data_IF_013271328826
#
_entry.id   IF_013271328826
#
_cell.length_a   1.000
_cell.length_b   1.000
_cell.length_c   1.000
_cell.angle_alpha   90.00
_cell.angle_beta   90.00
_cell.angle_gamma   90.00
#
_symmetry.space_group_name_H-M   'P 1'
#
loop_
_entity.id
_entity.type
_entity.pdbx_description
1 polymer ?
#
# COMPACT_ATOMS: atom_id res chain seq x y z
N UNK A 1 48.62 29.14 31.17
CA UNK A 1 47.90 29.55 30.26
C UNK A 1 47.95 28.81 29.35
N UNK A 2 47.55 27.89 28.49
CA UNK A 2 47.50 26.62 27.60
C UNK A 2 46.38 26.18 26.96
N UNK A 3 46.06 26.47 25.71
CA UNK A 3 45.18 26.53 24.25
C UNK A 3 44.94 25.33 24.06
N UNK A 4 44.16 24.93 24.03
CA UNK A 4 43.37 23.79 23.55
C UNK A 4 42.61 23.87 22.46
N UNK A 5 43.20 23.54 21.46
CA UNK A 5 42.52 23.54 19.83
C UNK A 5 41.35 22.14 19.79
N UNK A 6 40.25 23.02 19.54
CA UNK A 6 39.65 22.09 18.77
C UNK A 6 39.67 21.71 17.34
N UNK A 7 39.46 20.46 17.21
CA UNK A 7 39.94 19.84 15.57
C UNK A 7 38.06 19.23 15.58
N UNK A 8 37.84 20.60 14.84
CA UNK A 8 36.00 19.29 13.98
C UNK A 8 36.56 18.79 12.92
N UNK A 9 36.42 17.46 13.11
CA UNK A 9 36.64 16.32 11.86
C UNK A 9 35.38 16.28 11.24
N UNK A 10 35.11 16.80 10.07
CA UNK A 10 33.80 16.66 9.20
C UNK A 10 34.39 15.77 8.13
N UNK A 11 33.54 14.63 8.47
CA UNK A 11 33.21 13.13 7.58
C UNK A 11 32.23 13.49 6.45
N UNK A 12 32.89 13.47 5.05
CA UNK A 12 31.85 13.76 3.98
C UNK A 12 32.38 12.31 3.50
N UNK A 13 30.91 11.53 3.80
CA UNK A 13 30.98 10.33 2.85
C UNK A 13 30.57 10.53 1.78
N UNK A 14 31.37 10.72 0.50
CA UNK A 14 30.74 10.61 -1.00
C UNK A 14 30.38 8.64 -1.16
N UNK A 15 29.04 9.07 -1.49
CA UNK A 15 28.76 8.11 -2.16
C UNK A 15 29.06 7.75 -3.93
N UNK A 16 29.81 6.38 -3.83
CA UNK A 16 30.24 6.04 -5.27
C UNK A 16 29.56 5.41 -6.02
N UNK A 17 29.15 5.99 -7.35
CA UNK A 17 28.03 5.61 -8.34
C UNK A 17 28.97 4.24 -8.77
N UNK A 18 28.22 3.10 -8.84
CA UNK A 18 28.88 2.25 -10.11
C UNK A 18 27.40 2.06 -10.95
N UNK A 19 27.17 2.01 -12.35
CA UNK A 19 26.36 1.57 -13.01
C UNK A 19 25.78 0.11 -13.25
N UNK A 20 24.74 -0.06 -13.15
CA UNK A 20 23.94 -1.24 -13.64
C UNK A 20 24.80 -1.70 -14.98
N UNK A 21 24.81 -2.83 -14.78
CA UNK A 21 25.32 -3.46 -16.58
C UNK A 21 23.54 -3.96 -16.38
N UNK A 22 22.79 -3.90 -17.60
CA UNK A 22 21.86 -4.55 -18.25
C UNK A 22 22.61 -5.44 -19.49
N UNK A 23 21.84 -6.46 -19.30
CA UNK A 23 22.59 -7.65 -19.87
C UNK A 23 20.69 -8.13 -20.74
N UNK A 24 20.67 -7.84 -21.40
CA UNK A 24 19.87 -7.99 -22.50
C UNK A 24 20.23 -9.20 -23.46
N UNK A 25 19.56 -10.41 -23.13
CA UNK A 25 19.66 -11.39 -24.17
C UNK A 25 19.01 -11.53 -25.28
N UNK A 26 18.81 -11.20 -26.17
CA UNK A 26 18.27 -11.07 -27.82
C UNK A 26 18.71 -12.03 -28.21
N UNK A 27 17.62 -13.23 -28.78
CA UNK A 27 18.28 -14.52 -29.89
C UNK A 27 17.31 -13.64 -30.88
N UNK A 28 17.97 -14.00 -32.00
CA UNK A 28 17.12 -13.53 -33.44
C UNK A 28 17.76 -14.84 -34.12
N UNK A 29 16.51 -15.48 -34.94
CA UNK A 29 17.00 -15.76 -36.35
C UNK A 29 15.61 -15.89 -36.77
N UNK A 30 15.59 -15.59 -38.39
CA UNK A 30 14.49 -16.13 -39.43
C UNK A 30 13.74 -15.62 -39.62
N UNK A 31 14.75 -14.95 -40.90
CA UNK A 31 13.66 -14.28 -42.36
C UNK A 31 13.42 -15.36 -43.62
N UNK A 32 12.00 -15.20 -44.19
CA UNK A 32 11.62 -15.55 -45.67
C UNK A 32 10.99 -14.89 -45.83
N UNK A 33 10.87 -14.11 -47.24
CA UNK A 33 10.37 -13.56 -47.80
C UNK A 33 9.56 -13.62 -49.04
N UNK A 34 8.02 -13.49 -49.09
CA UNK A 34 6.98 -13.63 -49.92
C UNK A 34 5.96 -12.66 -50.40
N UNK A 35 6.99 -11.45 -51.39
CA UNK A 35 6.21 -10.43 -52.03
C UNK A 35 4.72 -10.64 -52.56
N UNK A 36 4.30 -9.73 -52.71
CA UNK A 36 3.47 -9.28 -53.25
C UNK A 36 2.15 -9.30 -53.98
N UNK A 37 1.11 -8.24 -53.91
CA UNK A 37 -0.53 -8.40 -54.72
C UNK A 37 -1.40 -7.60 -54.06
N UNK A 38 -1.35 -6.04 -55.18
CA UNK A 38 -1.82 -4.80 -55.22
C UNK A 38 -2.97 -5.15 -55.64
N UNK A 39 -4.41 -4.86 -55.72
CA UNK A 39 -5.15 -4.15 -56.32
C UNK A 39 -6.66 -3.92 -56.08
N UNK A 40 -7.16 -2.23 -55.70
CA UNK A 40 -8.10 -2.66 -56.39
C UNK A 40 -9.19 -1.61 -55.91
N UNK A 41 -9.29 -0.21 -54.94
CA UNK A 41 -10.74 0.59 -55.33
C UNK A 41 -12.27 -0.06 -55.04
N UNK A 42 -12.89 0.93 -54.16
CA UNK A 42 -13.83 2.05 -54.60
C UNK A 42 -14.52 2.55 -53.09
N UNK A 43 -14.26 3.86 -53.05
CA UNK A 43 -15.08 4.67 -52.52
C UNK A 43 -16.31 4.58 -52.98
N UNK A 44 -17.51 4.31 -51.71
CA UNK A 44 -18.84 5.28 -52.05
C UNK A 44 -19.50 5.92 -50.62
N UNK A 45 -19.80 7.37 -50.97
CA UNK A 45 -19.80 8.04 -49.89
C UNK A 45 -21.56 8.09 -50.18
N UNK A 46 -22.08 7.99 -48.82
CA UNK A 46 -24.02 7.65 -48.20
C UNK A 46 -24.26 8.51 -46.92
N UNK A 47 -24.42 9.62 -46.90
CA UNK A 47 -25.33 10.54 -46.11
C UNK A 47 -26.87 10.59 -46.38
N UNK A 48 -27.68 10.75 -45.60
CA UNK A 48 -28.77 10.81 -45.33
C UNK A 48 -29.16 10.07 -43.75
N UNK A 49 -29.26 11.21 -42.87
CA UNK A 49 -30.48 12.02 -42.38
C UNK A 49 -32.03 11.89 -41.56
N UNK A 50 -31.99 12.38 -40.41
CA UNK A 50 -33.02 12.41 -39.63
C UNK A 50 -33.84 11.23 -39.39
N UNK A 51 -33.98 10.91 -38.01
CA UNK A 51 -35.39 11.90 -37.39
C UNK A 51 -35.60 11.46 -35.87
N UNK A 52 -35.31 12.08 -35.07
CA UNK A 52 -36.03 12.07 -33.59
C UNK A 52 -36.57 12.78 -32.93
N UNK A 53 -38.50 13.52 -32.73
CA UNK A 53 -38.36 14.53 -32.23
C UNK A 53 -39.01 14.40 -31.07
N UNK A 54 -38.21 15.13 -29.96
CA UNK A 54 -38.85 15.72 -28.79
C UNK A 54 -40.50 15.86 -28.53
N UNK A 55 -40.85 15.32 -27.36
CA UNK A 55 -41.88 15.93 -26.61
C UNK A 55 -42.07 15.21 -25.30
N UNK A 56 -42.30 16.03 -24.08
CA UNK A 56 -43.27 16.71 -23.42
C UNK A 56 -43.08 17.01 -22.29
N UNK A 57 -43.14 18.22 -21.88
CA UNK A 57 -43.00 18.98 -20.55
C UNK A 57 -44.67 19.41 -20.04
N UNK A 58 -44.88 18.80 -18.76
CA UNK A 58 -46.12 19.85 -18.31
C UNK A 58 -45.55 19.55 -16.89
N UNK A 59 -46.02 20.67 -16.12
CA UNK A 59 -46.79 21.78 -15.55
C UNK A 59 -48.26 21.45 -15.32
N UNK A 60 -48.37 22.02 -14.41
CA UNK A 60 -48.79 23.18 -13.14
C UNK A 60 -49.29 22.04 -11.89
N UNK A 61 -48.84 22.80 -10.40
CA UNK A 61 -49.65 24.11 -9.97
C UNK A 61 -49.24 24.30 -9.09
N UNK A 62 -48.96 25.56 -8.44
CA UNK A 62 -48.64 26.21 -7.14
C UNK A 62 -49.76 26.92 -6.65
N UNK A 63 -50.26 26.09 -5.15
CA UNK A 63 -50.88 27.03 -4.62
C UNK A 63 -50.44 27.09 -2.89
N UNK A 64 -50.77 28.86 -3.21
CA UNK A 64 -50.31 30.02 -2.18
C UNK A 64 -50.78 29.91 -0.98
N UNK A 65 -50.45 30.77 0.48
CA UNK A 65 -50.71 31.88 1.53
C UNK A 65 -50.23 32.19 2.70
N UNK A 66 -49.49 32.93 2.86
CA UNK A 66 -49.30 33.65 4.14
C UNK A 66 -49.43 33.52 5.49
N UNK A 67 -48.05 33.78 6.02
CA UNK A 67 -47.79 34.86 7.18
C UNK A 67 -48.38 34.15 8.57
N UNK A 68 -47.60 34.55 9.43
CA UNK A 68 -47.08 35.48 10.59
C UNK A 68 -45.98 35.01 11.45
N UNK A 69 -44.96 35.75 11.96
CA UNK A 69 -44.70 36.18 12.46
C UNK A 69 -44.74 36.42 14.16
N UNK A 70 -43.95 36.14 14.88
CA UNK A 70 -44.25 35.92 16.32
C UNK A 70 -42.94 35.68 17.21
N UNK A 71 -42.30 36.81 17.84
CA UNK A 71 -41.39 36.57 18.77
C UNK A 71 -41.34 36.07 20.15
N UNK A 72 -40.73 34.97 20.21
CA UNK A 72 -40.85 34.60 21.47
C UNK A 72 -40.05 33.56 21.92
N UNK A 73 -38.82 33.09 22.87
CA UNK A 73 -37.89 32.88 23.61
C UNK A 73 -38.45 31.22 24.45
N UNK A 74 -37.54 30.12 23.41
CA UNK A 74 -37.53 28.63 23.56
C UNK A 74 -36.35 28.97 23.91
N UNK A 75 -36.22 28.27 25.30
CA UNK A 75 -34.33 28.05 26.17
C UNK A 75 -33.94 27.11 25.41
N UNK A 76 -32.31 27.25 24.83
CA UNK A 76 -31.72 26.47 24.52
C UNK A 76 -30.96 25.59 25.32
N UNK A 77 -32.03 24.18 25.58
CA UNK A 77 -31.25 22.96 25.79
C UNK A 77 -30.13 22.68 25.23
N UNK A 78 -29.02 23.06 25.63
CA UNK A 78 -27.98 22.80 25.37
C UNK A 78 -27.19 20.99 25.60
N UNK A 79 -28.04 20.53 24.58
CA UNK A 79 -27.69 18.78 24.01
C UNK A 79 -26.50 19.49 23.41
N UNK A 80 -25.16 19.55 24.37
CA UNK A 80 -23.87 18.76 23.96
C UNK A 80 -23.59 17.82 23.28
N UNK A 81 -23.70 17.79 22.35
CA UNK A 81 -22.89 16.89 21.20
C UNK A 81 -22.16 16.46 21.67
N UNK A 82 -21.37 15.48 22.78
CA UNK A 82 -20.14 14.11 23.07
C UNK A 82 -20.38 13.78 21.39
N UNK A 83 -20.37 14.10 20.34
CA UNK A 83 -19.32 13.56 19.21
C UNK A 83 -18.14 12.67 20.06
N UNK A 84 -18.21 11.24 19.77
CA UNK A 84 -17.44 10.32 20.06
C UNK A 84 -15.95 10.95 19.21
N UNK A 85 -14.97 11.08 19.88
CA UNK A 85 -13.71 11.67 18.86
C UNK A 85 -13.90 10.54 18.17
N UNK A 86 -13.87 11.30 16.90
CA UNK A 86 -13.14 10.95 15.61
C UNK A 86 -12.12 9.62 15.90
N UNK A 87 -12.95 8.56 15.29
CA UNK A 87 -11.58 7.52 15.56
C UNK A 87 -10.38 7.39 14.56
N UNK A 88 -9.35 7.68 14.64
CA UNK A 88 -7.85 7.41 14.00
C UNK A 88 -7.94 5.77 13.62
N UNK A 89 -6.95 5.72 12.52
CA UNK A 89 -6.48 4.37 12.70
C UNK A 89 -5.52 4.06 13.92
N UNK A 90 -4.94 5.39 14.54
CA UNK A 90 -3.80 4.95 15.02
C UNK A 90 -4.51 4.92 16.70
N UNK A 91 -6.35 4.72 16.78
CA UNK A 91 -6.89 4.67 17.94
C UNK A 91 -7.24 3.47 17.73
N UNK A 92 -6.73 2.50 16.91
CA UNK A 92 -7.26 0.96 16.54
C UNK A 92 -6.25 -0.13 17.04
N UNK A 93 -4.75 0.68 15.91
CA UNK A 93 -3.79 -0.29 15.85
C UNK A 93 -2.29 0.87 16.49
N UNK A 94 -1.63 0.38 17.59
CA UNK A 94 -0.48 0.82 17.73
C UNK A 94 0.52 1.41 17.08
N UNK A 95 0.49 2.49 16.56
CA UNK A 95 0.95 3.35 15.40
C UNK A 95 2.62 4.54 15.90
N UNK A 96 2.59 4.24 16.87
CA UNK A 96 3.62 4.96 17.32
C UNK A 96 4.94 4.77 17.22
N UNK A 97 5.53 3.42 16.86
CA UNK A 97 6.39 2.55 16.01
C UNK A 97 6.48 2.35 14.87
N UNK A 98 5.85 3.42 14.23
CA UNK A 98 5.74 3.68 12.50
C UNK A 98 5.64 4.91 11.64
N UNK A 99 6.05 4.75 10.59
CA UNK A 99 5.35 6.04 9.66
C UNK A 99 4.70 4.79 8.65
N UNK A 100 3.72 6.07 7.87
CA UNK A 100 2.80 5.55 6.61
C UNK A 100 3.51 6.24 5.39
N UNK A 101 3.64 5.48 4.54
CA UNK A 101 4.00 6.13 2.91
C UNK A 101 2.55 5.64 2.06
N UNK A 102 1.97 6.40 1.80
CA UNK A 102 0.92 6.48 0.40
C UNK A 102 1.25 6.70 -0.81
N UNK A 103 0.36 6.39 -1.71
CA UNK A 103 0.37 6.12 -3.72
C UNK A 103 0.44 7.39 -3.87
N UNK A 104 -0.05 8.84 -3.13
CA UNK A 104 -0.24 10.01 -3.62
C UNK A 104 1.37 11.09 -3.24
N UNK A 105 1.03 12.10 -4.38
CA UNK A 105 2.34 12.92 -4.08
C UNK A 105 1.41 14.19 -3.08
N UNK A 106 1.89 15.19 -3.04
CA UNK A 106 1.17 16.33 -1.83
C UNK A 106 2.60 17.46 -2.61
N UNK A 107 3.27 17.71 -2.25
CA UNK A 107 4.45 19.01 -2.12
C UNK A 107 5.72 18.28 -2.92
N UNK A 108 5.99 17.22 -3.54
CA UNK A 108 7.14 16.93 -4.68
C UNK A 108 6.19 15.79 -5.52
N UNK A 109 5.68 16.23 -6.84
CA UNK A 109 4.75 15.18 -7.59
C UNK A 109 5.29 13.95 -7.99
N UNK A 110 6.62 13.81 -7.61
CA UNK A 110 7.61 12.32 -7.88
C UNK A 110 7.35 11.58 -6.78
N UNK A 111 7.45 12.29 -5.28
CA UNK A 111 7.56 11.68 -3.80
C UNK A 111 5.95 10.95 -3.45
N UNK A 112 6.34 9.81 -3.01
CA UNK A 112 5.00 9.67 -2.53
C UNK A 112 5.00 10.28 -1.22
N UNK A 113 3.70 10.58 -0.43
CA UNK A 113 3.77 11.47 0.68
C UNK A 113 3.88 10.20 1.55
N UNK A 114 5.00 10.81 2.74
CA UNK A 114 5.25 9.69 4.44
C UNK A 114 4.52 10.87 5.28
N UNK A 115 3.85 10.10 6.00
CA UNK A 115 2.97 10.36 6.87
C UNK A 115 4.28 10.15 8.44
N UNK A 116 4.72 10.65 9.36
CA UNK A 116 5.30 10.81 10.01
C UNK A 116 4.75 11.02 11.55
N UNK A 117 5.62 10.49 12.84
CA UNK A 117 4.80 10.89 14.02
C UNK A 117 5.54 12.50 14.09
N UNK A 118 4.66 13.33 15.10
CA UNK A 118 3.11 12.88 15.44
C UNK A 118 2.08 13.05 14.48
N UNK A 119 2.24 12.97 13.63
CA UNK A 119 1.36 13.71 12.72
C UNK A 119 0.78 12.22 12.48
N UNK A 120 1.28 10.79 12.05
CA UNK A 120 0.17 9.26 11.68
C UNK A 120 -0.78 9.45 13.22
N UNK A 121 -0.06 9.82 14.69
CA UNK A 121 -1.65 9.58 15.31
C UNK A 121 -2.19 9.84 15.18
N UNK A 122 -2.91 10.86 13.94
CA UNK A 122 -4.40 11.40 14.11
C UNK A 122 -4.57 11.28 12.74
N UNK A 123 -3.95 10.58 11.65
CA UNK A 123 -3.98 10.48 10.36
C UNK A 123 -5.23 9.75 10.13
N UNK A 124 -6.12 10.53 8.86
CA UNK A 124 -6.33 9.52 8.23
C UNK A 124 -6.69 9.97 6.88
N UNK A 125 -7.22 9.01 5.99
CA UNK A 125 -7.07 9.55 4.55
C UNK A 125 -7.82 8.83 3.78
N UNK A 126 -9.30 8.82 3.26
CA UNK A 126 -10.31 7.97 2.50
C UNK A 126 -9.42 8.07 0.63
N UNK A 127 -8.92 7.21 0.18
CA UNK A 127 -9.79 5.66 0.27
C UNK A 127 -8.37 4.97 0.46
N UNK A 128 -7.06 5.87 0.60
CA UNK A 128 -6.05 5.05 1.75
C UNK A 128 -5.55 4.82 2.48
N UNK A 129 -6.30 5.18 3.52
CA UNK A 129 -5.83 4.42 5.01
C UNK A 129 -6.19 5.47 5.67
N UNK A 130 -7.59 4.28 6.67
CA UNK A 130 -8.68 5.23 7.08
C UNK A 130 -9.08 3.75 7.81
N UNK A 131 -10.09 3.94 8.91
CA UNK A 131 -11.12 3.05 9.34
C UNK A 131 -11.91 2.71 8.17
N UNK A 132 -12.46 1.04 8.54
CA UNK A 132 -13.34 0.53 7.92
C UNK A 132 -14.98 1.27 8.40
N UNK A 133 -16.09 1.07 7.92
CA UNK A 133 -17.31 1.70 8.08
C UNK A 133 -17.64 1.24 9.76
N UNK A 134 -17.38 0.26 9.96
CA UNK A 134 -17.76 -0.51 11.69
C UNK A 134 -16.46 -0.09 12.66
N UNK A 135 -15.69 0.51 12.22
CA UNK A 135 -14.21 1.13 12.95
C UNK A 135 -13.74 -0.13 13.52
N UNK A 136 -13.41 -1.48 13.04
CA UNK A 136 -13.19 -2.78 13.96
C UNK A 136 -11.58 -3.11 12.91
N UNK A 137 -11.18 -2.39 11.80
CA UNK A 137 -10.23 -2.41 10.78
C UNK A 137 -9.70 -1.44 10.27
N UNK A 138 -8.42 -1.00 9.85
CA UNK A 138 -7.76 -0.18 9.22
C UNK A 138 -7.39 -1.05 7.45
N UNK A 139 -7.73 0.27 6.30
CA UNK A 139 -8.24 -0.09 5.24
C UNK A 139 -6.89 0.01 4.53
N UNK A 140 -5.77 0.01 4.20
CA UNK A 140 -4.96 0.23 3.31
C UNK A 140 -5.22 0.34 1.93
N UNK A 141 -5.01 0.77 1.05
CA UNK A 141 -5.78 0.82 -0.30
C UNK A 141 -4.52 1.87 -1.06
N UNK A 142 -3.98 0.67 -2.39
CA UNK A 142 -2.96 1.19 -3.22
C UNK A 142 -3.50 1.29 -4.92
N UNK A 143 -3.77 2.02 -5.45
CA UNK A 143 -3.67 2.39 -6.87
C UNK A 143 -2.63 2.04 -7.70
N UNK A 144 -2.88 0.98 -8.91
CA UNK A 144 -1.99 0.62 -9.96
C UNK A 144 -0.95 2.25 -10.28
N UNK A 145 -2.12 3.63 -10.56
CA UNK A 145 -1.51 4.60 -11.01
C UNK A 145 -0.69 5.61 -10.04
N UNK A 146 -0.58 5.08 -8.79
CA UNK A 146 -0.29 5.92 -8.00
C UNK A 146 1.34 6.48 -7.90
N UNK A 147 2.02 7.07 -6.97
CA UNK A 147 2.96 7.55 -7.10
C UNK A 147 3.89 6.45 -6.12
N UNK A 148 4.95 6.55 -7.02
CA UNK A 148 6.16 5.47 -6.19
C UNK A 148 7.42 5.84 -5.47
N UNK A 149 8.21 5.25 -4.86
CA UNK A 149 9.33 5.47 -4.31
C UNK A 149 10.32 5.45 -5.67
N UNK A 150 11.62 5.96 -5.44
CA UNK A 150 12.53 6.32 -6.44
C UNK A 150 12.97 4.52 -6.72
N UNK A 151 12.84 3.90 -5.96
CA UNK A 151 13.53 2.29 -6.12
C UNK A 151 12.56 1.22 -6.33
N UNK A 152 11.38 1.98 -6.57
CA UNK A 152 10.27 0.70 -7.09
C UNK A 152 9.29 1.31 -8.39
N UNK A 153 8.73 0.25 -8.88
CA UNK A 153 8.15 0.61 -9.97
C UNK A 153 6.51 0.42 -9.30
N UNK A 154 6.17 0.31 -8.54
CA UNK A 154 4.81 -0.39 -7.54
C UNK A 154 4.63 0.84 -6.47
N UNK A 155 3.60 0.90 -6.69
CA UNK A 155 2.46 1.97 -5.73
C UNK A 155 2.33 0.88 -4.22
N UNK A 156 1.90 1.99 -3.34
CA UNK A 156 1.79 1.68 -2.00
C UNK A 156 1.01 2.49 -0.95
N UNK A 157 0.31 1.92 0.24
CA UNK A 157 -0.10 2.37 1.33
C UNK A 157 0.52 1.54 2.41
N UNK A 158 1.11 1.55 2.98
CA UNK A 158 2.44 0.41 3.25
C UNK A 158 2.83 1.51 4.89
N UNK A 159 2.87 0.60 5.84
CA UNK A 159 3.74 1.18 7.72
C UNK A 159 4.62 0.67 7.05
N UNK A 160 5.90 1.67 7.77
CA UNK A 160 7.09 1.04 7.70
C UNK A 160 7.60 1.41 9.27
N UNK A 161 8.69 0.02 10.18
CA UNK A 161 8.71 0.13 11.42
C UNK A 161 10.00 1.41 11.70
N UNK A 162 9.46 1.65 12.63
CA UNK A 162 9.88 2.62 13.27
C UNK A 162 10.92 2.46 14.71
N UNK A 163 11.21 2.93 15.21
CA UNK A 163 12.48 3.15 16.35
C UNK A 163 12.43 4.34 17.27
N UNK A 164 11.94 4.51 18.72
CA UNK A 164 12.44 5.32 19.04
C UNK A 164 10.55 6.68 19.24
N UNK A 165 9.63 5.58 18.98
CA UNK A 165 8.65 6.42 19.27
C UNK A 165 8.31 6.80 17.62
N UNK A 166 8.76 6.39 16.48
CA UNK A 166 8.64 6.98 15.12
C UNK A 166 9.76 7.70 14.96
N UNK A 167 10.66 8.23 15.90
CA UNK A 167 11.45 9.30 15.11
C UNK A 167 12.99 8.59 14.44
N UNK A 168 13.27 7.14 14.71
CA UNK A 168 14.35 6.76 14.02
C UNK A 168 13.93 5.77 13.20
N UNK A 169 14.58 5.74 12.49
CA UNK A 169 14.28 4.11 11.30
C UNK A 169 14.86 3.01 12.15
N UNK A 170 13.85 2.22 12.18
CA UNK A 170 13.84 0.77 12.61
C UNK A 170 14.76 -0.13 12.06
N UNK A 171 15.73 -0.71 12.94
CA UNK A 171 17.19 -1.62 11.80
C UNK A 171 17.99 -2.63 12.70
N UNK A 172 17.07 -3.51 12.97
CA UNK A 172 17.55 -4.90 13.82
C UNK A 172 18.23 -5.85 12.86
N UNK A 173 18.70 -6.95 13.68
CA UNK A 173 19.75 -8.09 12.66
C UNK A 173 18.58 -9.52 13.36
N UNK A 174 18.62 -10.35 12.24
CA UNK A 174 18.04 -11.59 12.51
C UNK A 174 18.68 -12.59 13.22
N UNK A 175 20.29 -12.09 13.49
CA UNK A 175 21.17 -13.16 14.75
C UNK A 175 20.81 -12.34 16.04
N UNK A 176 20.71 -11.27 16.05
CA UNK A 176 20.64 -10.64 17.54
C UNK A 176 19.45 -10.05 18.08
N UNK A 177 18.76 -11.09 19.32
CA UNK A 177 17.66 -10.91 19.66
C UNK A 177 16.90 -11.65 18.95
N UNK A 178 15.38 -11.44 19.12
CA UNK A 178 14.14 -12.03 18.88
C UNK A 178 13.37 -10.58 18.22
N UNK A 179 12.92 -10.84 17.05
CA UNK A 179 11.65 -10.21 16.37
C UNK A 179 10.76 -10.62 15.81
N UNK A 180 9.42 -9.77 16.09
CA UNK A 180 8.70 -10.70 15.53
C UNK A 180 7.54 -9.33 15.55
N UNK A 181 6.82 -9.55 14.03
CA UNK A 181 5.46 -8.72 13.99
C UNK A 181 4.27 -9.85 13.78
N UNK A 182 3.21 -9.75 14.23
CA UNK A 182 1.86 -10.59 14.29
C UNK A 182 1.04 -9.40 13.62
N UNK A 183 0.03 -10.19 12.68
CA UNK A 183 -0.49 -9.31 11.59
C UNK A 183 -2.03 -10.07 11.64
N UNK A 184 -3.25 -9.53 12.00
CA UNK A 184 -4.40 -10.33 11.53
C UNK A 184 -4.98 -9.41 10.91
N UNK A 185 -4.99 -9.89 9.41
CA UNK A 185 -5.53 -9.15 8.40
C UNK A 185 -6.44 -9.95 7.39
N UNK A 186 -6.99 -9.50 6.26
CA UNK A 186 -7.60 -9.63 5.12
C UNK A 186 -7.32 -9.30 3.61
N UNK A 187 -7.01 -9.65 2.72
CA UNK A 187 -6.89 -9.07 1.44
C UNK A 187 -8.30 -8.57 0.55
N UNK A 188 -9.03 -7.67 0.70
CA UNK A 188 -9.88 -7.20 -0.22
C UNK A 188 -10.49 -7.16 -1.21
N UNK A 189 -9.26 -7.02 -2.03
CA UNK A 189 -9.17 -6.05 -3.26
C UNK A 189 -7.79 -6.66 -4.07
N UNK A 190 -7.79 -6.74 -5.17
CA UNK A 190 -6.65 -7.54 -6.50
C UNK A 190 -6.88 -6.35 -7.22
N UNK A 191 -5.62 -5.93 -7.97
CA UNK A 191 -5.49 -5.08 -9.28
C UNK A 191 -5.99 -6.41 -10.33
N UNK A 192 -6.73 -5.31 -11.67
CA UNK A 192 -7.43 -6.20 -12.65
C UNK A 192 -6.45 -6.95 -13.33
N UNK A 193 -5.56 -6.91 -13.96
CA UNK A 193 -4.47 -6.97 -15.04
C UNK A 193 -3.58 -8.06 -14.40
N UNK A 194 -3.03 -7.50 -13.95
CA UNK A 194 -2.04 -8.61 -12.68
C UNK A 194 -2.32 -8.38 -11.07
N UNK A 195 -3.13 -9.44 -10.98
CA UNK A 195 -3.85 -9.42 -9.59
C UNK A 195 -3.05 -9.76 -8.07
N UNK A 196 -2.16 -8.95 -8.16
CA UNK A 196 -0.74 -9.68 -7.34
C UNK A 196 -0.14 -8.32 -6.40
N UNK A 197 -0.31 -8.67 -4.95
CA UNK A 197 -0.35 -7.62 -4.14
C UNK A 197 0.85 -8.38 -2.60
N UNK A 198 1.55 -7.31 -2.38
CA UNK A 198 1.85 -7.85 -0.75
C UNK A 198 1.32 -7.20 0.10
N UNK A 199 1.32 -7.91 1.53
CA UNK A 199 0.65 -7.90 2.77
C UNK A 199 1.49 -7.82 4.38
N UNK A 200 2.43 -8.01 3.79
CA UNK A 200 3.39 -8.03 4.86
C UNK A 200 4.74 -8.57 5.12
N UNK A 201 6.28 -8.01 5.23
CA UNK A 201 7.23 -8.07 4.81
C UNK A 201 8.15 -7.86 5.92
N UNK A 202 9.33 -8.33 5.82
CA UNK A 202 10.72 -8.40 6.00
C UNK A 202 11.57 -7.70 5.08
N UNK A 203 11.73 -6.31 5.21
CA UNK A 203 12.69 -5.79 4.22
C UNK A 203 14.27 -5.33 5.20
N UNK A 204 15.38 -4.99 4.20
CA UNK A 204 16.64 -4.91 4.99
C UNK A 204 17.18 -3.60 4.13
N UNK A 205 18.41 -2.90 4.07
CA UNK A 205 18.98 -2.09 3.55
C UNK A 205 18.59 -1.53 2.06
N UNK A 206 18.62 -2.89 1.17
CA UNK A 206 18.97 -3.01 0.07
C UNK A 206 17.38 -3.65 -0.66
N UNK A 207 17.22 -4.46 0.01
CA UNK A 207 15.61 -5.00 -1.00
C UNK A 207 14.39 -5.63 0.06
N UNK A 208 13.49 -6.40 -0.09
CA UNK A 208 12.91 -7.29 -0.08
C UNK A 208 13.61 -8.69 1.16
N UNK A 209 13.41 -8.71 2.09
CA UNK A 209 13.90 -10.43 2.35
C UNK A 209 13.13 -11.35 2.13
N UNK A 210 11.89 -10.92 3.31
CA UNK A 210 10.52 -11.93 2.71
C UNK A 210 9.38 -11.32 2.73
N UNK A 211 8.07 -11.74 1.63
CA UNK A 211 7.22 -11.02 1.77
C UNK A 211 5.81 -12.02 1.69
N UNK A 212 4.58 -11.94 2.27
CA UNK A 212 3.58 -11.79 2.28
C UNK A 212 3.04 -11.82 1.09
N UNK A 213 2.73 -12.52 0.08
CA UNK A 213 2.49 -12.34 -1.19
C UNK A 213 0.98 -12.75 -1.44
N UNK A 214 -0.13 -11.83 -2.37
CA UNK A 214 -1.26 -13.05 -2.89
C UNK A 214 -0.62 -12.42 -4.12
N UNK A 215 -1.30 -13.60 -4.95
CA UNK A 215 -1.43 -13.66 -6.66
C UNK A 215 -2.25 -14.77 -7.15
N UNK A 216 -3.59 -13.85 -7.25
CA UNK A 216 -4.85 -14.46 -7.75
C UNK A 216 -5.39 -14.92 -6.55
N UNK A 217 -5.52 -15.82 -6.63
CA UNK A 217 -6.22 -17.24 -5.10
C UNK A 217 -4.91 -17.78 -4.60
N UNK A 218 -3.93 -17.54 -4.93
CA UNK A 218 -2.65 -18.08 -4.35
C UNK A 218 -1.65 -17.44 -2.98
N UNK A 219 -1.64 -17.52 -2.27
CA UNK A 219 -1.34 -16.57 -0.64
C UNK A 219 0.09 -17.78 -0.69
N UNK A 220 1.22 -17.05 -0.55
CA UNK A 220 2.95 -17.55 -0.45
C UNK A 220 3.71 -16.94 0.37
N UNK A 221 4.71 -17.42 0.98
CA UNK A 221 5.84 -16.55 1.08
C UNK A 221 6.85 -16.38 0.22
N UNK A 222 7.54 -15.34 -0.33
CA UNK A 222 8.35 -14.74 -1.16
C UNK A 222 9.31 -14.48 -0.52
N UNK A 223 10.89 -14.66 -1.43
CA UNK A 223 12.32 -13.97 -0.63
C UNK A 223 13.05 -14.32 -2.00
N UNK A 224 13.93 -13.17 -2.13
CA UNK A 224 14.58 -12.57 -3.18
C UNK A 224 14.11 -13.52 -4.17
N UNK A 225 12.53 -13.05 -4.79
CA UNK A 225 12.31 -13.37 -6.20
C UNK A 225 12.57 -14.42 -6.04
N UNK A 226 12.08 -15.91 -5.36
CA UNK A 226 11.34 -17.70 -5.29
C UNK A 226 10.49 -17.33 -4.16
N UNK A 227 9.51 -18.47 -4.72
CA UNK A 227 8.23 -18.91 -3.91
C UNK A 227 8.99 -19.70 -2.75
N UNK A 228 8.75 -19.30 -1.78
CA UNK A 228 9.33 -20.18 -0.41
C UNK A 228 8.28 -21.22 0.38
N UNK A 229 7.31 -20.79 0.08
CA UNK A 229 6.19 -21.52 0.30
C UNK A 229 4.53 -21.10 0.28
N UNK A 230 3.83 -21.95 0.41
CA UNK A 230 2.06 -21.99 0.34
C UNK A 230 1.92 -21.75 1.90
N UNK A 231 0.76 -20.22 2.04
CA UNK A 231 -0.22 -19.92 3.05
C UNK A 231 -1.52 -20.72 3.11
N UNK A 232 -2.20 -20.41 1.90
CA UNK A 232 -2.88 -20.55 1.26
C UNK A 232 -3.24 -21.08 -0.39
N UNK A 233 -3.63 -22.16 -1.09
CA UNK A 233 -3.76 -21.75 -2.41
C UNK A 233 -5.22 -21.69 -3.52
N UNK A 234 -6.10 -21.66 -2.45
CA UNK A 234 -7.33 -21.09 -3.00
C UNK A 234 -7.82 -20.00 -1.83
N UNK A 235 -7.38 -18.87 -1.62
CA UNK A 235 -7.64 -17.53 -0.99
C UNK A 235 -8.70 -17.09 -1.72
N UNK A 236 -9.55 -16.86 -0.58
CA UNK A 236 -11.10 -16.20 -1.00
C UNK A 236 -10.85 -14.73 -0.28
N UNK A 237 -10.85 -13.75 -1.51
CA UNK A 237 -10.63 -12.43 -0.77
C UNK A 237 -11.75 -11.88 0.64
N UNK A 238 -11.14 -11.50 1.25
CA UNK A 238 -11.82 -10.90 2.71
C UNK A 238 -11.86 -11.82 3.74
N UNK A 239 -11.44 -13.41 3.29
CA UNK A 239 -11.17 -14.01 4.09
C UNK A 239 -9.97 -13.15 5.20
N UNK A 240 -10.37 -13.51 6.57
CA UNK A 240 -9.40 -13.23 7.51
C UNK A 240 -8.32 -14.25 7.78
N UNK A 241 -7.19 -13.80 7.95
CA UNK A 241 -5.88 -14.37 8.70
C UNK A 241 -4.95 -14.09 9.40
N UNK A 242 -4.26 -14.88 9.97
CA UNK A 242 -3.40 -14.51 11.25
C UNK A 242 -1.84 -14.62 10.32
N UNK A 243 -1.25 -13.89 10.25
CA UNK A 243 0.71 -14.60 10.15
C UNK A 243 1.30 -13.48 11.07
N UNK A 244 2.30 -14.63 11.42
CA UNK A 244 3.74 -13.78 11.72
C UNK A 244 4.89 -14.15 11.52
N UNK A 245 5.67 -12.89 11.30
CA UNK A 245 7.13 -13.32 10.85
C UNK A 245 7.83 -13.30 11.91
N UNK A 246 8.72 -14.30 12.44
CA UNK A 246 9.56 -14.34 13.32
C UNK A 246 11.18 -14.13 12.65
N UNK A 247 12.11 -13.26 13.13
CA UNK A 247 14.01 -12.82 13.24
C UNK A 247 14.47 -13.64 14.55
N UNK A 248 15.17 -14.35 14.46
CA UNK A 248 15.98 -15.08 15.70
C UNK A 248 17.08 -15.72 15.10
N UNK A 249 17.99 -15.76 15.64
CA UNK A 249 19.22 -16.68 15.59
C UNK A 249 19.64 -16.83 13.86
N UNK A 250 19.49 -15.86 13.36
CA UNK A 250 19.73 -15.60 11.69
C UNK A 250 19.52 -16.47 10.94
N UNK A 251 17.85 -16.83 11.72
CA UNK A 251 16.42 -17.70 10.58
C UNK A 251 15.40 -16.60 10.84
N UNK A 252 14.54 -17.23 9.80
CA UNK A 252 13.37 -16.73 10.01
C UNK A 252 11.76 -17.71 9.75
N UNK A 253 11.03 -17.07 10.83
CA UNK A 253 9.95 -18.29 10.85
C UNK A 253 8.83 -17.43 10.14
N UNK A 254 7.93 -18.36 9.25
CA UNK A 254 6.26 -18.12 8.77
C UNK A 254 5.69 -19.11 9.48
N UNK A 255 4.79 -18.02 10.24
CA UNK A 255 3.09 -18.65 10.55
C UNK A 255 2.23 -18.07 10.29
N UNK A 256 1.09 -19.36 10.20
CA UNK A 256 -0.25 -19.04 9.53
C UNK A 256 -1.18 -19.74 10.18
N UNK A 257 -2.19 -18.97 10.78
CA UNK A 257 -3.61 -19.35 11.28
C UNK A 257 -2.79 -19.51 12.76
N UNK A 258 -2.25 -20.98 13.22
CA UNK A 258 -1.34 -21.65 14.05
C UNK A 258 0.02 -21.43 14.01
N UNK A 259 0.05 -20.43 15.20
CA UNK A 259 1.38 -19.46 15.60
C UNK A 259 2.38 -20.31 16.62
N UNK A 260 1.75 -21.67 16.48
CA UNK A 260 2.79 -22.64 17.49
C UNK A 260 3.63 -23.12 16.84
N UNK A 261 3.56 -23.04 15.14
CA UNK A 261 4.74 -24.24 14.47
C UNK A 261 4.92 -23.30 13.03
N UNK A 262 6.42 -22.59 12.46
CA UNK A 262 5.93 -22.48 11.69
C UNK A 262 5.77 -23.18 10.30
N UNK A 263 5.03 -22.26 8.96
CA UNK A 263 4.85 -23.04 7.88
C UNK A 263 6.03 -22.51 6.50
N UNK A 264 6.91 -21.84 7.21
CA UNK A 264 8.13 -21.56 6.43
C UNK A 264 8.99 -21.26 7.42
N UNK A 265 10.21 -21.86 7.05
CA UNK A 265 11.76 -21.62 7.96
C UNK A 265 12.56 -21.26 7.40
N UNK A 266 13.18 -20.32 6.94
CA UNK A 266 14.54 -20.01 6.00
C UNK A 266 16.13 -19.41 7.21
N UNK A 267 17.11 -20.57 6.70
CA UNK A 267 18.23 -19.38 6.95
C UNK A 267 18.67 -18.35 6.33
N UNK A 268 18.44 -17.10 6.96
CA UNK A 268 19.03 -15.71 6.46
C UNK A 268 19.42 -14.49 7.70
N UNK A 269 20.67 -14.89 7.61
CA UNK A 269 21.49 -13.77 8.78
C UNK A 269 21.84 -12.37 7.57
N UNK A 270 20.61 -11.65 8.08
CA UNK A 270 20.84 -10.53 7.90
C UNK A 270 20.96 -9.34 8.48
N UNK A 271 21.57 -7.89 8.52
CA UNK A 271 21.23 -6.93 9.33
C UNK A 271 20.59 -5.48 9.24
N UNK A 272 19.92 -4.87 9.24
CA UNK A 272 19.80 -3.80 8.93
C UNK A 272 17.98 -3.73 8.33
N UNK A 273 17.04 -5.42 9.21
CA UNK A 273 16.10 -5.52 9.27
C UNK A 273 15.07 -4.16 9.88
N UNK A 274 14.04 -4.77 9.10
CA UNK A 274 12.78 -3.77 9.45
C UNK A 274 11.40 -4.11 8.94
N UNK A 275 10.45 -4.21 9.94
CA UNK A 275 9.10 -4.86 9.24
C UNK A 275 7.96 -3.64 8.51
N UNK A 276 7.60 -4.47 7.57
CA UNK A 276 6.52 -3.72 7.10
C UNK A 276 4.73 -4.25 6.93
N UNK A 277 3.88 -3.60 6.54
CA UNK A 277 2.56 -3.92 6.95
C UNK A 277 1.64 -2.87 6.21
N UNK A 278 0.23 -3.20 5.46
CA UNK A 278 -0.09 -2.42 4.66
C UNK A 278 -0.51 -3.26 3.25
N UNK A 279 -0.53 -2.12 2.44
CA UNK A 279 -0.98 -2.97 0.85
C UNK A 279 0.80 -2.39 0.32
N UNK A 280 1.03 -3.20 -0.58
CA UNK A 280 2.10 -2.98 -1.67
C UNK A 280 1.38 -3.34 -3.10
N UNK A 281 0.80 -2.78 -3.98
CA UNK A 281 0.26 -3.16 -5.33
C UNK A 281 1.48 -3.41 -6.20
N UNK A 282 1.54 -4.94 -6.54
CA UNK A 282 2.33 -5.07 -7.41
C UNK A 282 2.03 -5.31 -9.29
N UNK A 283 1.50 -3.87 -9.66
CA UNK A 283 0.90 -3.69 -10.44
C UNK A 283 0.98 -2.42 -10.86
N UNK A 284 1.02 -2.06 -11.98
CA UNK A 284 0.57 -0.45 -12.73
C UNK A 284 0.49 -0.87 -14.04
N UNK A 285 0.29 1.01 -14.96
CA UNK A 285 0.19 0.70 -16.08
C UNK A 285 0.91 0.29 -17.11
N UNK A 286 2.13 -0.33 -16.89
CA UNK A 286 2.89 -0.65 -17.85
C UNK A 286 2.75 -2.15 -17.44
N UNK A 287 2.06 -2.72 -16.67
CA UNK A 287 1.34 -4.35 -16.57
C UNK A 287 -0.10 -4.21 -17.06
N UNK A 288 -0.70 -3.23 -17.50
CA UNK A 288 -2.19 -3.33 -18.63
C UNK A 288 -3.13 -2.83 -17.31
N UNK A 289 -2.86 -2.62 -16.11
CA UNK A 289 -3.61 -2.07 -15.10
C UNK A 289 -4.47 -0.57 -15.72
N UNK A 290 -5.59 -0.40 -15.25
CA UNK A 290 -5.96 0.89 -15.27
C UNK A 290 -5.19 1.95 -13.75
N UNK A 291 -4.85 3.21 -14.12
CA UNK A 291 -4.67 3.85 -12.82
C UNK A 291 -5.78 3.71 -11.74
N UNK A 292 -6.67 3.60 -11.40
CA UNK A 292 -7.49 3.88 -10.72
C UNK A 292 -8.03 1.92 -10.22
N UNK A 293 -7.29 0.93 -11.25
CA UNK A 293 -7.28 -0.51 -10.49
C UNK A 293 -6.25 -0.17 -9.01
N UNK A 294 -6.47 -1.10 -8.38
CA UNK A 294 -6.32 -1.15 -6.72
C UNK A 294 -5.80 -2.55 -6.11
N UNK A 295 -4.70 -2.60 -5.44
CA UNK A 295 -4.68 -3.37 -4.24
C UNK A 295 -5.37 -2.74 -3.00
N UNK A 296 -5.90 -3.71 -2.32
CA UNK A 296 -6.86 -3.26 -0.82
C UNK A 296 -6.36 -4.59 0.06
N UNK A 297 -5.98 -3.67 1.47
CA UNK A 297 -6.00 -5.11 2.63
C UNK A 297 -6.15 -4.11 3.72
N UNK A 298 -7.25 -5.05 4.72
CA UNK A 298 -7.42 -4.39 5.87
C UNK A 298 -6.70 -5.29 6.79
N UNK A 299 -6.61 -4.10 7.89
CA UNK A 299 -5.59 -4.92 9.23
C UNK A 299 -6.69 -4.94 10.43
N UNK A 300 -6.67 -5.37 10.78
CA UNK A 300 -7.32 -5.75 12.51
C UNK A 300 -6.84 -5.85 13.65
N UNK A 301 -5.33 -5.80 13.46
CA UNK A 301 -4.36 -6.32 14.31
C UNK A 301 -2.96 -6.29 13.64
N UNK A 302 -2.53 -5.40 14.21
CA UNK A 302 -0.48 -5.33 14.25
C UNK A 302 0.33 -5.19 15.73
N UNK A 303 1.34 -6.00 15.70
CA UNK A 303 1.87 -6.38 16.74
C UNK A 303 3.04 -6.55 16.63
N UNK A 304 4.30 -5.54 16.87
CA UNK A 304 5.78 -5.84 17.15
C UNK A 304 5.89 -6.14 18.47
N UNK A 305 6.81 -7.24 18.38
CA UNK A 305 7.77 -7.47 19.40
C UNK A 305 9.56 -7.45 19.08
N UNK A 306 10.35 -7.04 20.11
CA UNK A 306 12.21 -7.48 20.57
C UNK A 306 12.03 -7.67 21.52
N UNK A 307 12.85 -8.42 21.74
CA UNK A 307 13.08 -9.38 23.00
C UNK A 307 14.51 -9.44 22.91
#
# INVERSE_FOLDING_TARGET
MDRRTSLCVMFSLACANSPATDEDSGTTAGSSTGQVGDDGTTATTGASSTTAAATTAADTTVADATTAADSGSGEDDGGSSTGAPAIAPADLLDLAAWKLTLPIARDEPDQPLEILQPELGTYAIEPWFHLDDAATAVVFRANAGGVTTNNSGYPRAELREMANDGLDPASWSTSDGVHSMTITQAITHLPDAKPHVVAGQIHDASDDVVMIRLEGSHLFVEGGGDELGDLATDYVLGTTFTVMLRASEGAIDIFYEDLSTPVVSIERDVDGCYFKAGVYTQSNPEHGDEPDAYGEVVISELVVTHA
#
